data_IF_483661916252
#
_entry.id   IF_483661916252
#
_cell.length_a   1.000
_cell.length_b   1.000
_cell.length_c   1.000
_cell.angle_alpha   90.00
_cell.angle_beta   90.00
_cell.angle_gamma   90.00
#
_symmetry.space_group_name_H-M   'P 1'
#
loop_
_entity.id
_entity.type
_entity.pdbx_description
1 polymer ?
#
# COMPACT_ATOMS: atom_id res chain seq x y z
N UNK A 1 3.96 -23.61 -15.40
CA UNK A 1 4.14 -22.38 -14.55
C UNK A 1 3.09 -22.30 -13.67
N UNK A 2 3.03 -22.38 -12.64
CA UNK A 2 1.78 -22.62 -11.78
C UNK A 2 1.44 -20.83 -11.79
N UNK A 3 0.60 -19.97 -12.11
CA UNK A 3 0.50 -18.60 -11.85
C UNK A 3 -0.12 -18.37 -10.38
N UNK A 4 0.36 -17.57 -9.90
CA UNK A 4 -0.16 -17.44 -8.18
C UNK A 4 -1.72 -16.91 -8.40
N UNK A 5 -2.67 -17.75 -7.60
CA UNK A 5 -4.03 -17.51 -7.75
C UNK A 5 -4.06 -16.59 -6.17
N UNK A 6 -4.96 -15.99 -6.43
CA UNK A 6 -5.75 -15.22 -5.34
C UNK A 6 -5.86 -15.85 -3.66
N UNK A 7 -6.60 -17.11 -3.87
CA UNK A 7 -6.52 -17.85 -2.86
C UNK A 7 -5.20 -18.57 -2.54
N UNK A 8 -3.91 -18.49 -3.54
CA UNK A 8 -2.68 -18.90 -3.32
C UNK A 8 -2.44 -17.23 -2.16
N UNK A 9 -2.34 -16.27 -2.74
CA UNK A 9 -2.41 -14.89 -1.61
C UNK A 9 -3.05 -14.85 -0.75
N UNK A 10 -4.25 -15.07 -0.37
CA UNK A 10 -5.15 -15.24 0.25
C UNK A 10 -4.40 -15.30 1.95
N UNK A 11 -4.17 -16.88 1.59
CA UNK A 11 -3.86 -18.43 2.05
C UNK A 11 -2.55 -17.27 2.56
N UNK A 12 -1.35 -17.08 1.84
CA UNK A 12 0.06 -16.71 2.59
C UNK A 12 -0.37 -15.44 3.49
N UNK A 13 -1.00 -14.65 3.23
CA UNK A 13 -1.31 -13.07 3.86
C UNK A 13 -2.54 -13.55 4.99
N UNK A 14 -2.87 -14.96 5.17
CA UNK A 14 -4.12 -14.85 6.12
C UNK A 14 -3.39 -14.70 7.60
N UNK A 15 -4.16 -13.64 7.86
CA UNK A 15 -3.81 -12.65 9.22
C UNK A 15 -2.57 -12.43 9.35
N UNK A 16 -2.26 -11.39 8.41
CA UNK A 16 -1.05 -10.42 8.19
C UNK A 16 -1.80 -9.20 7.94
N UNK A 17 -0.81 -8.29 8.89
CA UNK A 17 -0.56 -6.96 8.45
C UNK A 17 0.89 -6.80 7.73
N UNK A 18 0.02 -6.68 6.40
CA UNK A 18 1.25 -5.98 5.46
C UNK A 18 1.33 -4.37 5.21
N UNK A 19 2.33 -3.45 5.37
CA UNK A 19 3.24 -2.37 5.39
C UNK A 19 4.14 -2.00 3.64
N UNK A 20 3.60 -1.74 2.92
CA UNK A 20 4.28 -0.94 1.81
C UNK A 20 4.05 0.51 2.18
N UNK A 21 5.60 0.54 1.62
CA UNK A 21 6.61 1.74 2.02
C UNK A 21 7.12 2.11 0.88
N UNK A 22 6.78 3.20 -0.08
CA UNK A 22 7.48 4.01 -1.63
C UNK A 22 6.52 5.04 -2.38
N UNK A 23 7.17 4.64 -3.56
CA UNK A 23 6.31 6.03 -4.70
C UNK A 23 5.50 5.60 -5.52
N UNK A 24 5.42 6.60 -6.41
CA UNK A 24 4.44 5.68 -7.39
C UNK A 24 4.55 4.49 -8.39
N UNK A 25 5.59 3.84 -8.12
CA UNK A 25 6.24 2.25 -8.42
C UNK A 25 5.20 0.97 -7.40
N UNK A 26 5.56 1.99 -6.00
CA UNK A 26 5.02 0.76 -4.96
C UNK A 26 3.39 1.17 -4.73
N UNK A 27 3.02 2.06 -5.58
CA UNK A 27 1.44 2.53 -4.97
C UNK A 27 1.16 1.76 -6.13
N UNK A 28 1.52 1.02 -7.26
CA UNK A 28 1.13 0.40 -8.57
C UNK A 28 0.74 -0.84 -7.92
N UNK A 29 1.63 -1.42 -7.25
CA UNK A 29 1.78 -2.64 -6.58
C UNK A 29 1.23 -3.39 -5.63
N UNK A 30 0.91 -1.94 -4.97
CA UNK A 30 -0.59 -2.03 -3.77
C UNK A 30 -1.39 -2.10 -4.34
N UNK A 31 -2.02 -1.67 -5.25
CA UNK A 31 -3.22 -1.59 -6.50
C UNK A 31 -3.14 -3.00 -7.13
N UNK A 32 -2.04 -3.21 -7.74
CA UNK A 32 -2.44 -4.65 -7.87
C UNK A 32 -2.21 -5.93 -6.63
N UNK A 33 -1.09 -5.69 -5.56
CA UNK A 33 -1.88 -6.89 -4.46
C UNK A 33 -3.34 -6.66 -4.10
N UNK A 34 -4.04 -5.58 -3.52
CA UNK A 34 -5.46 -5.34 -3.62
C UNK A 34 -6.54 -6.03 -4.36
N UNK A 35 -5.73 -5.96 -5.78
CA UNK A 35 -6.55 -6.96 -6.67
C UNK A 35 -6.33 -8.19 -6.87
N UNK A 36 -5.16 -8.88 -6.07
CA UNK A 36 -5.51 -10.32 -6.46
C UNK A 36 -5.90 -10.68 -4.87
N UNK A 37 -5.70 -10.24 -4.22
CA UNK A 37 -6.65 -10.51 -2.70
C UNK A 37 -7.74 -10.33 -2.98
N UNK A 38 -8.66 -9.59 -3.79
CA UNK A 38 -9.85 -9.86 -4.45
C UNK A 38 -10.46 -10.67 -5.56
N UNK A 39 -9.67 -10.94 -6.89
CA UNK A 39 -9.60 -11.96 -7.67
C UNK A 39 -8.47 -12.10 -8.44
N UNK A 40 -8.51 -12.84 -9.87
CA UNK A 40 -7.34 -13.22 -9.95
C UNK A 40 -6.77 -12.34 -11.40
N UNK A 41 -7.30 -11.08 -10.78
CA UNK A 41 -6.48 -9.91 -12.27
C UNK A 41 -5.48 -9.13 -11.50
N UNK A 42 -5.21 -8.62 -12.33
CA UNK A 42 -4.10 -6.97 -12.37
C UNK A 42 -4.22 -5.69 -12.81
N UNK A 43 -4.22 -4.75 -12.13
CA UNK A 43 -4.78 -3.65 -12.75
C UNK A 43 -4.26 -3.32 -14.34
N UNK A 44 -4.92 -2.53 -14.91
CA UNK A 44 -4.64 -2.28 -16.23
C UNK A 44 -3.52 -0.66 -16.49
N UNK A 45 -2.69 -1.06 -17.23
CA UNK A 45 -1.82 0.44 -17.20
C UNK A 45 -3.05 1.81 -17.43
N UNK A 46 -3.64 1.73 -17.95
CA UNK A 46 -4.67 2.94 -17.24
C UNK A 46 -5.33 3.31 -16.06
N UNK A 47 -5.33 2.09 -15.21
CA UNK A 47 -6.06 2.31 -13.82
C UNK A 47 -4.69 2.54 -13.11
N UNK A 48 -3.32 2.19 -13.48
CA UNK A 48 -2.00 2.37 -12.34
C UNK A 48 -1.90 3.69 -12.54
N UNK A 49 -2.00 4.49 -13.47
CA UNK A 49 -1.64 5.86 -13.65
C UNK A 49 -3.00 7.02 -13.38
N UNK A 50 -3.92 6.51 -13.00
CA UNK A 50 -4.70 7.38 -12.28
C UNK A 50 -4.56 7.65 -10.77
N UNK A 51 -4.13 9.11 -10.42
CA UNK A 51 -3.88 9.68 -8.77
C UNK A 51 -5.37 10.01 -8.46
N UNK A 52 -5.20 10.14 -6.92
CA UNK A 52 -6.13 10.80 -6.01
C UNK A 52 -7.43 10.53 -6.07
N UNK A 53 -7.73 9.26 -6.40
CA UNK A 53 -9.06 8.68 -6.11
C UNK A 53 -9.20 8.59 -4.60
N UNK A 54 -9.89 8.88 -3.84
CA UNK A 54 -10.83 8.99 -2.71
C UNK A 54 -11.13 7.14 -2.33
N UNK A 55 -11.16 6.09 -3.35
CA UNK A 55 -11.54 4.75 -3.12
C UNK A 55 -10.90 3.99 -4.14
N UNK A 56 -9.93 3.01 -4.14
CA UNK A 56 -9.62 2.02 -5.18
C UNK A 56 -10.04 0.62 -4.89
N UNK A 57 -10.95 -0.19 -5.46
CA UNK A 57 -11.22 -1.80 -5.01
C UNK A 57 -11.32 -1.89 -3.53
N UNK A 58 -12.43 -1.26 -2.70
CA UNK A 58 -12.67 -1.57 -1.35
C UNK A 58 -11.62 -0.76 -0.79
N UNK A 59 -10.35 -0.48 -1.19
CA UNK A 59 -9.27 0.28 -0.25
C UNK A 59 -10.18 1.76 0.09
N UNK A 60 -9.70 2.27 1.18
CA UNK A 60 -9.97 3.49 1.81
C UNK A 60 -8.95 4.25 1.86
N UNK A 61 -9.13 5.53 1.78
CA UNK A 61 -8.02 6.61 2.06
C UNK A 61 -8.33 7.23 3.43
N UNK A 62 -6.98 6.79 4.19
CA UNK A 62 -6.86 7.45 5.62
C UNK A 62 -6.28 8.67 5.67
N UNK A 63 -5.15 8.81 5.27
CA UNK A 63 -4.32 10.12 5.21
C UNK A 63 -4.36 10.70 4.06
N UNK A 64 -4.69 11.74 4.07
CA UNK A 64 -3.97 12.51 2.34
C UNK A 64 -4.25 13.80 2.39
N UNK A 65 -2.24 14.14 2.21
CA UNK A 65 -2.59 15.94 2.48
C UNK A 65 -2.76 16.45 0.88
N UNK A 66 -2.85 17.35 1.29
CA UNK A 66 -3.41 18.05 -0.37
C UNK A 66 -2.02 17.41 -1.38
N UNK A 67 -2.94 17.93 -2.98
CA UNK A 67 -2.08 17.32 -3.59
C UNK A 67 -1.31 18.05 -4.50
N UNK A 68 0.27 17.64 -3.64
CA UNK A 68 0.95 18.51 -4.95
C UNK A 68 2.40 17.56 -5.22
N UNK A 69 3.31 18.23 -6.04
CA UNK A 69 4.44 17.79 -6.51
C UNK A 69 5.75 17.86 -5.23
N UNK A 70 5.28 18.84 -4.55
CA UNK A 70 6.50 18.69 -3.24
C UNK A 70 6.46 17.34 -2.73
N UNK A 71 7.78 17.57 -1.84
CA UNK A 71 7.97 16.38 -0.61
C UNK A 71 7.46 16.60 0.40
N UNK A 72 6.23 17.14 0.99
CA UNK A 72 4.97 17.26 2.11
C UNK A 72 4.49 16.21 1.51
N UNK A 73 3.62 15.43 0.62
CA UNK A 73 2.96 14.91 -0.23
C UNK A 73 2.47 13.58 0.81
N UNK A 74 1.41 13.75 1.25
CA UNK A 74 1.46 12.22 2.65
C UNK A 74 0.06 11.89 1.64
N UNK A 75 0.18 10.34 1.77
CA UNK A 75 -1.00 9.12 1.31
C UNK A 75 -0.79 8.08 2.11
N UNK A 76 -1.55 7.67 2.92
CA UNK A 76 -1.86 6.42 3.43
C UNK A 76 -3.50 6.26 2.86
N UNK A 77 -3.41 4.33 2.42
CA UNK A 77 -4.38 3.62 2.03
C UNK A 77 -4.45 2.97 2.84
N UNK A 78 -5.38 2.39 3.03
CA UNK A 78 -5.75 0.83 4.04
C UNK A 78 -6.86 0.30 3.06
N UNK A 79 -6.48 -1.08 2.92
CA UNK A 79 -7.31 -2.59 2.48
C UNK A 79 -7.46 -3.64 3.50
N UNK A 80 -8.82 -3.52 4.21
CA UNK A 80 -8.95 -4.37 5.56
C UNK A 80 -10.30 -5.44 5.02
N UNK A 81 -9.69 -6.83 5.41
CA UNK A 81 -10.89 -8.03 5.37
C UNK A 81 -10.71 -8.18 7.01
N UNK A 82 -11.59 -9.67 7.25
CA UNK A 82 -11.73 -9.66 8.32
C UNK A 82 -10.24 -10.83 8.82
N UNK A 83 -9.66 -10.80 7.89
CA UNK A 83 -8.25 -11.76 7.58
C UNK A 83 -7.61 -11.17 6.94
N UNK A 84 -6.33 -10.07 6.43
CA UNK A 84 -6.02 -9.14 5.89
C UNK A 84 -6.03 -7.65 6.09
N UNK A 85 -4.82 -7.14 6.83
CA UNK A 85 -4.58 -5.96 6.68
C UNK A 85 -3.13 -5.21 5.94
N UNK A 86 -3.38 -4.53 5.06
CA UNK A 86 -2.40 -4.23 3.86
C UNK A 86 -2.43 -2.37 3.78
N UNK A 87 -1.42 -2.17 4.23
CA UNK A 87 -1.26 -0.13 4.38
C UNK A 87 -0.42 0.06 3.75
N UNK A 88 -0.80 0.94 2.29
CA UNK A 88 0.26 1.75 1.62
C UNK A 88 0.89 3.01 2.07
N UNK A 89 2.06 3.21 2.56
CA UNK A 89 2.06 4.75 2.51
C UNK A 89 3.22 5.45 1.68
N UNK A 90 2.65 6.64 1.00
CA UNK A 90 2.84 6.98 0.11
C UNK A 90 4.32 7.74 -0.03
N UNK A 91 5.44 7.68 -0.32
CA UNK A 91 7.30 8.08 0.29
C UNK A 91 7.39 9.10 -0.74
N UNK A 92 7.83 10.41 -0.86
CA UNK A 92 8.55 11.40 -1.60
C UNK A 92 9.82 11.44 -1.66
N UNK A 93 10.34 11.02 0.01
CA UNK A 93 11.69 10.85 0.42
C UNK A 93 12.01 10.17 1.27
N UNK A 94 13.12 9.24 1.14
CA UNK A 94 13.83 8.39 2.24
C UNK A 94 13.94 8.77 3.21
N UNK A 95 14.72 10.52 3.29
CA UNK A 95 15.14 10.94 4.92
C UNK A 95 14.06 11.97 4.94
N UNK A 96 12.64 11.28 5.19
CA UNK A 96 11.59 12.40 5.62
C UNK A 96 11.19 11.91 6.88
N UNK A 97 10.84 12.95 7.68
CA UNK A 97 10.29 13.19 9.34
C UNK A 97 8.95 12.47 9.04
N UNK A 98 8.63 12.35 8.00
CA UNK A 98 6.79 11.13 7.65
C UNK A 98 7.95 10.09 7.42
N UNK A 99 8.38 9.50 7.31
CA UNK A 99 9.20 7.92 7.75
C UNK A 99 9.62 7.77 8.87
N UNK A 100 10.42 8.51 9.76
CA UNK A 100 10.14 8.72 11.43
C UNK A 100 8.93 8.34 12.00
N UNK A 101 7.92 9.02 11.47
CA UNK A 101 6.99 9.11 12.27
C UNK A 101 5.54 8.16 11.75
N UNK A 102 6.13 6.99 10.90
CA UNK A 102 5.31 6.35 10.22
C UNK A 102 5.95 4.75 11.34
N UNK A 103 7.18 4.73 11.27
CA UNK A 103 8.32 4.03 11.93
C UNK A 103 7.70 4.04 13.17
N UNK A 104 7.73 5.41 14.09
CA UNK A 104 7.28 5.61 15.15
C UNK A 104 5.75 4.72 15.66
N UNK A 105 4.53 5.41 14.28
CA UNK A 105 3.53 4.61 14.62
C UNK A 105 3.96 3.12 14.36
N UNK A 106 4.54 2.02 13.73
CA UNK A 106 4.65 0.80 13.90
C UNK A 106 5.29 0.18 15.26
N UNK A 107 5.89 1.04 16.27
CA UNK A 107 6.78 1.10 17.21
C UNK A 107 5.71 0.91 18.53
N UNK A 108 4.97 1.76 18.25
CA UNK A 108 3.71 2.23 19.30
C UNK A 108 2.34 1.61 18.63
N UNK A 109 2.03 1.18 17.76
CA UNK A 109 0.78 1.03 17.22
C UNK A 109 1.06 -0.70 16.58
N UNK A 110 0.10 -1.53 15.97
CA UNK A 110 0.20 -2.69 15.58
C UNK A 110 1.29 -2.45 14.60
N UNK A 111 2.08 -3.45 14.83
CA UNK A 111 3.36 -4.21 14.45
C UNK A 111 3.08 -4.50 12.51
N UNK A 112 3.59 -4.41 11.54
CA UNK A 112 3.31 -5.00 10.58
C UNK A 112 4.21 -6.57 10.61
N UNK A 113 3.50 -7.68 10.44
CA UNK A 113 4.19 -8.97 10.00
C UNK A 113 5.23 -8.87 8.53
N UNK A 114 4.92 -7.91 7.49
CA UNK A 114 5.62 -8.14 6.52
C UNK A 114 5.61 -6.56 6.38
N UNK A 115 7.19 -6.06 5.63
CA UNK A 115 7.37 -4.60 5.56
C UNK A 115 7.73 -4.72 4.26
N UNK A 116 7.27 -4.08 3.08
CA UNK A 116 8.20 -3.66 1.90
C UNK A 116 8.41 -2.28 1.69
N UNK A 117 9.49 -2.23 1.58
CA UNK A 117 10.30 -1.08 1.36
C UNK A 117 11.14 -0.97 0.10
N UNK A 118 10.39 0.09 -0.78
CA UNK A 118 11.38 0.56 -1.83
C UNK A 118 12.14 1.93 -1.85
N UNK A 119 13.21 2.07 -1.08
CA UNK A 119 13.30 3.80 -1.22
C UNK A 119 14.34 4.55 -2.78
N UNK A 120 13.25 5.13 -3.54
CA UNK A 120 13.86 5.99 -4.51
C UNK A 120 14.95 6.78 -3.67
N UNK A 121 15.98 6.98 -4.35
CA UNK A 121 17.13 7.86 -4.04
C UNK A 121 16.44 9.18 -4.89
#
# INVERSE_FOLDING_TARGET
>A
MKLLSSADVRRLLHNKYVAILGDSIQRSVNKDLVKILQNDEFQTEKQLKRKGKMSFANDTLGDLSEMHNGIIYRQVRHYRTDHQLVRFYFLTHVSSEYIESVLAYFQHGPQPDVVIINLCI
#
